data_IF_396220750774
#
_entry.id   IF_396220750774
#
_cell.length_a   1.000
_cell.length_b   1.000
_cell.length_c   1.000
_cell.angle_alpha   90.00
_cell.angle_beta   90.00
_cell.angle_gamma   90.00
#
_symmetry.space_group_name_H-M   'P 1'
#
loop_
_entity.id
_entity.type
_entity.pdbx_description
1 polymer ?
#
# COMPACT_ATOMS: atom_id res chain seq x y z
N UNK A 1 5.11 -6.98 17.71
CA UNK A 1 3.91 -5.53 18.26
C UNK A 1 3.98 -4.91 16.80
N UNK A 2 2.29 -4.34 16.74
CA UNK A 2 2.96 -3.24 15.59
C UNK A 2 3.07 -1.81 16.27
N UNK A 3 3.78 -1.26 14.99
CA UNK A 3 4.47 -0.02 15.12
C UNK A 3 3.63 0.89 13.52
N UNK A 4 3.91 0.55 12.78
CA UNK A 4 3.75 1.81 12.15
C UNK A 4 2.38 1.29 10.47
N UNK A 5 1.81 2.03 9.64
CA UNK A 5 1.25 1.20 8.56
C UNK A 5 2.07 2.51 7.60
N UNK A 6 2.53 2.07 6.49
CA UNK A 6 2.92 3.03 5.41
C UNK A 6 1.28 2.54 4.24
N UNK A 7 0.24 3.46 4.12
CA UNK A 7 -0.47 2.91 3.13
C UNK A 7 0.32 2.85 2.23
N UNK A 8 -0.64 2.42 0.96
CA UNK A 8 -0.63 1.83 -0.31
C UNK A 8 -0.96 2.62 -0.97
N UNK A 9 -0.42 3.06 -2.35
CA UNK A 9 -1.62 4.07 -3.03
C UNK A 9 -1.56 4.07 -4.70
N UNK A 10 -2.64 4.48 -5.32
CA UNK A 10 -2.95 4.85 -6.72
C UNK A 10 -2.48 5.89 -7.05
N UNK A 11 -1.33 5.94 -8.05
CA UNK A 11 -0.84 6.99 -8.59
C UNK A 11 -1.28 7.06 -10.33
N UNK A 12 -1.19 8.47 -10.86
CA UNK A 12 -1.14 8.41 -12.27
C UNK A 12 -0.49 10.19 -12.11
N UNK A 13 0.27 9.94 -13.48
CA UNK A 13 1.07 11.58 -14.41
C UNK A 13 -0.44 12.31 -14.68
N UNK A 14 -1.60 11.20 -15.88
CA UNK A 14 -2.27 12.30 -16.50
C UNK A 14 -3.64 12.21 -15.93
N UNK A 15 -4.08 11.09 -15.43
CA UNK A 15 -5.45 10.59 -14.52
C UNK A 15 -5.74 11.46 -13.23
N UNK A 16 -6.42 12.50 -13.19
CA UNK A 16 -6.63 13.19 -11.97
C UNK A 16 -7.78 13.07 -10.83
N UNK A 17 -8.53 12.13 -12.04
CA UNK A 17 -9.90 11.17 -11.07
C UNK A 17 -10.16 9.67 -11.37
N UNK A 18 -10.35 8.86 -10.69
CA UNK A 18 -10.47 7.52 -10.95
C UNK A 18 -11.52 7.05 -11.90
N UNK A 19 -12.59 8.37 -11.99
CA UNK A 19 -13.93 7.65 -12.62
C UNK A 19 -12.94 8.03 -13.88
N UNK A 20 -12.37 9.16 -14.41
CA UNK A 20 -12.14 9.28 -15.96
C UNK A 20 -11.28 8.04 -16.22
N UNK A 21 -10.94 6.93 -15.70
CA UNK A 21 -10.37 5.96 -16.44
C UNK A 21 -10.31 5.11 -17.54
N UNK A 22 -9.82 5.13 -18.42
CA UNK A 22 -9.96 4.64 -19.97
C UNK A 22 -10.24 3.15 -19.85
N UNK A 23 -11.21 3.05 -20.56
CA UNK A 23 -11.57 1.42 -20.89
C UNK A 23 -9.91 1.34 -21.85
N UNK A 24 -9.38 -0.34 -21.01
CA UNK A 24 -7.98 -0.61 -21.47
C UNK A 24 -7.25 -0.23 -20.44
N UNK A 25 -7.20 0.64 -20.27
CA UNK A 25 -6.04 1.15 -19.06
C UNK A 25 -5.42 0.51 -18.56
N UNK A 26 -4.24 0.49 -18.47
CA UNK A 26 -2.59 -0.45 -17.87
C UNK A 26 -2.43 0.09 -16.40
N UNK A 27 -2.41 -0.17 -15.64
CA UNK A 27 -2.14 -0.06 -14.44
C UNK A 27 -1.25 -1.52 -13.91
N UNK A 28 0.00 -0.68 -13.30
CA UNK A 28 1.47 -1.31 -13.04
C UNK A 28 0.94 -1.67 -11.26
N UNK A 29 1.58 -2.97 -10.94
CA UNK A 29 1.56 -3.64 -9.64
C UNK A 29 2.40 -4.48 -9.15
N UNK A 30 2.97 -4.40 -8.15
CA UNK A 30 4.03 -5.00 -7.55
C UNK A 30 4.29 -6.64 -7.87
N UNK A 31 4.70 -7.02 -8.54
CA UNK A 31 4.99 -8.55 -8.67
C UNK A 31 5.39 -9.58 -7.62
N UNK A 32 5.84 -9.12 -6.50
CA UNK A 32 5.47 -9.84 -5.42
C UNK A 32 4.31 -10.61 -4.66
N UNK A 33 4.30 -11.94 -4.17
CA UNK A 33 2.76 -12.45 -4.08
C UNK A 33 2.26 -11.58 -2.94
N UNK A 34 3.02 -10.80 -1.80
CA UNK A 34 2.01 -10.29 -0.62
C UNK A 34 2.08 -8.94 -1.30
N UNK A 35 2.80 -8.23 -1.97
CA UNK A 35 2.48 -6.82 -2.77
C UNK A 35 1.39 -6.41 -3.63
N UNK A 36 1.62 -7.56 -4.40
CA UNK A 36 0.63 -7.88 -5.83
C UNK A 36 -0.91 -8.04 -5.00
N UNK A 37 -1.33 -9.11 -4.26
CA UNK A 37 -2.48 -9.26 -3.71
C UNK A 37 -2.95 -7.88 -2.85
N UNK A 38 -1.81 -7.34 -2.42
CA UNK A 38 -2.03 -5.93 -1.83
C UNK A 38 -2.52 -4.80 -2.72
N UNK A 39 -2.06 -4.75 -3.55
CA UNK A 39 -2.41 -3.77 -4.63
C UNK A 39 -3.52 -4.21 -5.73
N UNK A 40 -3.87 -5.37 -5.66
CA UNK A 40 -5.06 -5.69 -6.17
C UNK A 40 -6.87 -5.69 -5.19
N UNK A 41 -6.12 -5.56 -3.86
CA UNK A 41 -7.16 -5.51 -2.87
C UNK A 41 -7.61 -3.78 -2.86
N UNK A 42 -6.67 -3.36 -2.86
CA UNK A 42 -7.08 -1.87 -3.24
C UNK A 42 -7.24 -1.49 -4.58
N UNK A 43 -6.89 -2.09 -5.63
CA UNK A 43 -8.20 -1.96 -6.21
C UNK A 43 -9.36 -2.55 -6.68
N UNK A 44 -9.51 -3.07 -6.21
CA UNK A 44 -11.23 -3.49 -5.40
C UNK A 44 -11.69 -2.13 -4.69
N UNK A 45 -11.31 -1.88 -3.09
CA UNK A 45 -11.66 -1.01 -2.90
C UNK A 45 -12.14 0.72 -3.46
N UNK A 46 -11.28 0.83 -4.29
CA UNK A 46 -11.26 1.98 -5.00
C UNK A 46 -12.10 1.37 -6.27
N UNK A 47 -13.08 -0.01 -6.33
CA UNK A 47 -14.14 -0.33 -7.19
C UNK A 47 -13.34 0.07 -8.75
N UNK A 48 -12.50 -0.61 -8.68
CA UNK A 48 -12.38 -0.67 -10.09
C UNK A 48 -12.31 -2.50 -10.87
N UNK A 49 -12.20 -3.11 -9.79
CA UNK A 49 -12.57 -4.31 -10.18
C UNK A 49 -12.78 -5.16 -8.96
N UNK A 50 -13.35 -6.36 -9.39
CA UNK A 50 -13.99 -7.64 -8.49
C UNK A 50 -12.84 -8.63 -8.48
N UNK A 51 -12.50 -8.86 -6.84
CA UNK A 51 -11.91 -10.06 -6.41
C UNK A 51 -12.82 -11.59 -6.55
N UNK A 52 -12.43 -12.82 -7.06
CA UNK A 52 -12.98 -13.29 -5.79
C UNK A 52 -13.45 -13.45 -4.23
N UNK A 53 -14.61 -14.15 -4.19
CA UNK A 53 -14.58 -14.27 -2.55
C UNK A 53 -13.68 -15.00 -1.85
N UNK A 54 -13.19 -14.35 -0.91
CA UNK A 54 -12.43 -14.87 -0.21
C UNK A 54 -10.94 -15.05 -0.20
N UNK A 55 -10.91 -14.86 -1.03
CA UNK A 55 -8.86 -14.96 -1.59
C UNK A 55 -8.12 -13.35 -1.17
N UNK A 56 -8.35 -12.88 -0.68
CA UNK A 56 -8.54 -11.75 0.46
C UNK A 56 -7.20 -11.10 0.19
N UNK A 57 -5.69 -11.18 0.63
CA UNK A 57 -4.58 -10.62 0.19
C UNK A 57 -3.36 -11.53 -0.44
N UNK A 58 -4.17 -12.87 -0.71
CA UNK A 58 -3.23 -13.78 -1.78
C UNK A 58 -3.96 -13.93 -3.04
N UNK A 59 -4.71 -12.91 -3.32
CA UNK A 59 -4.84 -12.37 -4.39
C UNK A 59 -4.16 -12.42 -5.55
N UNK A 60 -4.71 -13.07 -6.80
CA UNK A 60 -3.62 -13.12 -7.68
C UNK A 60 -4.52 -12.41 -9.47
N UNK A 61 -3.77 -11.39 -10.39
CA UNK A 61 -4.33 -11.61 -11.17
C UNK A 61 -5.69 -12.16 -11.96
N UNK A 62 -5.34 -13.86 -11.76
CA UNK A 62 -6.30 -14.96 -12.32
C UNK A 62 -7.63 -14.90 -11.20
N UNK A 63 -7.80 -14.44 -10.04
CA UNK A 63 -8.49 -14.11 -9.22
C UNK A 63 -9.59 -13.29 -9.73
N UNK A 64 -9.60 -12.03 -10.44
CA UNK A 64 -10.42 -10.78 -11.30
C UNK A 64 -11.44 -11.84 -11.57
N UNK A 65 -12.43 -11.19 -11.19
CA UNK A 65 -13.81 -12.21 -11.56
C UNK A 65 -14.74 -10.76 -12.49
N UNK A 66 -14.71 -9.66 -11.83
CA UNK A 66 -15.03 -8.28 -12.65
C UNK A 66 -14.03 -7.43 -12.98
N UNK A 67 -14.22 -7.59 -14.45
CA UNK A 67 -13.39 -6.18 -14.98
C UNK A 67 -13.64 -4.73 -16.01
N UNK A 68 -14.90 -4.75 -15.84
CA UNK A 68 -15.67 -3.84 -16.53
C UNK A 68 -14.99 -2.63 -17.63
N UNK A 69 -14.06 -2.18 -16.91
CA UNK A 69 -13.22 -1.21 -18.08
C UNK A 69 -12.33 -2.13 -18.89
N UNK A 70 -12.08 -3.15 -18.54
CA UNK A 70 -10.93 -3.90 -19.25
C UNK A 70 -9.69 -3.41 -19.31
N UNK A 71 -9.45 -3.56 -17.51
CA UNK A 71 -7.81 -3.28 -17.06
C UNK A 71 -6.75 -4.01 -17.55
N UNK A 72 -5.73 -3.43 -17.78
CA UNK A 72 -4.59 -4.21 -18.04
C UNK A 72 -3.59 -4.97 -17.10
N UNK A 73 -3.71 -5.51 -16.26
CA UNK A 73 -2.56 -5.77 -15.15
C UNK A 73 -1.07 -6.13 -15.71
N UNK A 74 -0.88 -5.33 -14.98
CA UNK A 74 1.16 -5.21 -15.33
C UNK A 74 1.57 -5.32 -13.96
N UNK A 75 2.47 -6.56 -13.88
CA UNK A 75 3.41 -7.03 -12.99
C UNK A 75 5.01 -6.27 -12.86
N UNK A 76 5.27 -5.45 -11.95
CA UNK A 76 6.74 -4.89 -11.92
C UNK A 76 7.23 -5.06 -10.81
N UNK A 77 8.55 -4.96 -10.94
CA UNK A 77 8.79 -5.05 -9.31
C UNK A 77 8.96 -3.61 -8.33
N UNK A 78 8.37 -4.11 -7.73
CA UNK A 78 7.86 -2.36 -6.46
C UNK A 78 8.89 -1.35 -6.87
N UNK A 79 9.73 -1.37 -7.00
CA UNK A 79 10.75 -0.24 -6.89
C UNK A 79 11.02 0.33 -8.13
N UNK A 80 10.72 0.02 -9.32
CA UNK A 80 10.52 0.01 -10.49
C UNK A 80 9.16 1.22 -10.35
N UNK A 81 8.08 0.82 -10.08
CA UNK A 81 6.47 1.29 -10.28
C UNK A 81 6.49 2.78 -10.07
N UNK A 82 7.27 3.46 -9.66
CA UNK A 82 7.46 4.92 -9.87
C UNK A 82 7.01 5.29 -11.17
N UNK A 83 8.51 5.30 -11.28
CA UNK A 83 9.36 5.23 -12.90
C UNK A 83 8.15 4.49 -14.39
N UNK A 84 7.26 3.47 -13.27
CA UNK A 84 6.24 2.98 -15.02
C UNK A 84 5.21 3.74 -14.96
N UNK A 85 4.93 4.73 -14.20
CA UNK A 85 4.04 6.15 -14.63
C UNK A 85 4.54 6.93 -15.88
N UNK A 86 5.05 6.44 -16.02
CA UNK A 86 5.61 7.18 -17.82
C UNK A 86 5.47 6.35 -18.96
N UNK A 87 4.37 4.94 -18.45
CA UNK A 87 4.44 4.02 -19.82
C UNK A 87 3.01 3.49 -19.17
N UNK A 88 2.49 3.71 -18.09
CA UNK A 88 1.23 3.20 -17.36
C UNK A 88 0.19 4.06 -17.36
N UNK A 89 -1.11 4.04 -17.28
CA UNK A 89 -2.03 5.06 -17.07
C UNK A 89 -2.29 5.12 -15.38
N UNK A 90 -2.00 3.95 -15.04
CA UNK A 90 -1.69 4.12 -13.43
C UNK A 90 -0.91 3.38 -12.85
N UNK A 91 -0.17 3.72 -11.11
CA UNK A 91 0.54 2.51 -10.57
C UNK A 91 0.34 2.49 -9.52
N UNK A 92 0.20 1.28 -8.43
CA UNK A 92 -0.02 0.98 -7.59
C UNK A 92 1.20 0.66 -6.36
N UNK A 93 1.57 1.83 -5.73
CA UNK A 93 3.29 2.33 -4.82
C UNK A 93 2.71 2.11 -3.76
N UNK A 94 3.82 1.44 -3.32
CA UNK A 94 3.93 0.94 -1.67
C UNK A 94 4.74 3.04 -1.44
N UNK A 95 4.27 3.04 -0.01
CA UNK A 95 4.81 4.29 0.56
C UNK A 95 5.88 4.89 0.61
N UNK A 96 6.97 4.01 0.68
CA UNK A 96 8.61 3.79 0.53
C UNK A 96 8.75 4.14 -0.76
N UNK A 97 8.51 3.65 -1.46
CA UNK A 97 8.94 3.99 -2.88
C UNK A 97 8.43 4.98 -3.61
N UNK A 98 7.18 5.39 -3.14
CA UNK A 98 6.30 6.56 -3.23
C UNK A 98 7.01 8.09 -2.93
N UNK A 99 7.39 7.90 -1.81
CA UNK A 99 8.53 8.98 -1.13
C UNK A 99 9.92 9.03 -1.59
N UNK A 100 10.72 8.08 -1.65
CA UNK A 100 11.73 8.10 -2.72
C UNK A 100 11.91 8.53 -3.83
N UNK A 101 10.72 8.46 -4.78
CA UNK A 101 9.90 9.16 -5.78
C UNK A 101 9.73 10.62 -5.72
N UNK A 102 9.93 11.08 -4.57
CA UNK A 102 9.24 12.76 -3.93
C UNK A 102 7.88 12.84 -4.62
N UNK A 103 6.93 11.56 -4.59
CA UNK A 103 5.29 11.45 -4.51
C UNK A 103 5.21 12.14 -3.01
N UNK A 104 3.69 12.90 -2.61
CA UNK A 104 2.95 12.45 -1.40
C UNK A 104 1.95 11.32 -1.23
N UNK A 105 2.40 10.79 -0.29
CA UNK A 105 0.82 9.52 -0.45
C UNK A 105 -0.43 10.57 -0.31
N UNK A 106 -0.48 11.49 0.39
CA UNK A 106 -1.83 12.26 0.82
C UNK A 106 -2.38 13.18 -0.07
N UNK A 107 -1.51 13.85 -1.12
CA UNK A 107 -1.57 14.97 -1.96
C UNK A 107 -1.78 14.23 -3.33
N UNK A 108 -0.62 13.15 -3.88
CA UNK A 108 -0.47 12.87 -4.74
C UNK A 108 -1.33 11.88 -5.01
N UNK A 109 -1.86 10.89 -4.31
CA UNK A 109 -2.47 9.62 -4.68
C UNK A 109 -3.49 9.97 -5.13
N UNK A 110 -4.52 8.95 -5.86
CA UNK A 110 -5.84 9.33 -6.67
C UNK A 110 -6.32 8.32 -5.45
N UNK A 111 -5.90 7.32 -4.57
CA UNK A 111 -6.89 6.51 -3.55
C UNK A 111 -5.59 5.95 -2.66
N UNK A 112 -5.87 5.80 -1.98
CA UNK A 112 -4.91 5.10 -0.37
C UNK A 112 -5.83 3.84 0.31
N UNK A 113 -4.67 3.13 0.98
CA UNK A 113 -5.66 2.55 1.70
C UNK A 113 -6.11 2.81 3.05
N UNK A 114 -6.89 2.30 3.88
CA UNK A 114 -6.99 2.80 5.04
C UNK A 114 -6.25 2.83 6.15
N UNK A 115 -6.33 3.96 7.25
CA UNK A 115 -5.45 3.69 8.70
C UNK A 115 -5.04 2.58 8.93
N UNK A 116 -6.06 2.15 8.84
CA UNK A 116 -6.36 0.77 9.73
C UNK A 116 -6.59 -0.73 8.98
N UNK A 117 -5.68 -0.39 8.20
CA UNK A 117 -5.00 -1.45 6.68
C UNK A 117 -4.50 -2.42 8.13
N UNK A 118 -4.40 -3.98 7.26
CA UNK A 118 -3.78 -5.01 8.41
C UNK A 118 -2.39 -4.94 7.95
N UNK A 119 -1.62 -4.30 7.44
CA UNK A 119 -0.58 -4.39 6.76
C UNK A 119 0.74 -3.30 7.59
N UNK A 120 0.51 -3.42 8.90
CA UNK A 120 0.93 -2.44 9.52
C UNK A 120 2.36 -3.10 9.44
N UNK A 121 3.38 -2.40 9.67
CA UNK A 121 5.22 -2.88 10.23
C UNK A 121 4.46 -3.04 11.80
N UNK A 122 5.68 -4.25 11.92
CA UNK A 122 5.95 -4.73 13.35
C UNK A 122 7.29 -5.20 14.13
N UNK A 123 7.54 -5.10 14.98
CA UNK A 123 8.44 -5.66 15.42
C UNK A 123 7.92 -7.65 15.79
N UNK A 124 8.68 -8.46 15.30
CA UNK A 124 8.55 -10.03 15.36
C UNK A 124 9.63 -10.66 16.16
N UNK A 125 8.99 -11.33 16.90
CA UNK A 125 10.51 -12.46 17.81
C UNK A 125 10.18 -14.00 17.79
N UNK A 126 10.81 -14.63 18.61
CA UNK A 126 10.83 -15.97 18.54
C UNK A 126 9.84 -15.85 19.30
N UNK A 127 8.99 -17.00 19.18
CA UNK A 127 7.75 -17.59 20.03
C UNK A 127 7.96 -17.53 21.29
N UNK A 128 7.71 -17.05 22.85
CA UNK A 128 8.36 -17.39 23.97
C UNK A 128 8.89 -15.92 24.35
N UNK A 129 9.80 -14.90 23.24
CA UNK A 129 10.55 -13.86 23.46
C UNK A 129 9.70 -12.92 23.51
N UNK A 130 8.26 -13.09 23.80
CA UNK A 130 7.61 -11.75 23.49
C UNK A 130 7.60 -10.80 24.47
N UNK A 131 7.85 -11.38 25.68
CA UNK A 131 7.95 -11.03 27.46
C UNK A 131 9.36 -10.58 27.75
N UNK A 132 10.33 -10.92 27.44
CA UNK A 132 11.50 -10.50 27.79
C UNK A 132 11.61 -9.20 28.14
N UNK A 133 12.80 -8.75 28.68
CA UNK A 133 12.79 -6.96 29.45
C UNK A 133 12.86 -6.11 28.61
N UNK A 134 13.96 -6.77 27.92
CA UNK A 134 15.01 -6.13 26.03
C UNK A 134 13.35 -5.87 25.34
N UNK A 135 12.90 -6.76 24.97
CA UNK A 135 11.52 -6.54 24.21
C UNK A 135 10.78 -5.66 24.80
N UNK A 136 10.37 -5.70 25.77
CA UNK A 136 9.44 -4.78 26.01
C UNK A 136 9.74 -3.45 26.01
N UNK A 137 11.02 -3.26 26.57
CA UNK A 137 11.73 -1.99 26.26
C UNK A 137 11.73 -1.09 25.55
N UNK A 138 12.03 -2.47 23.76
CA UNK A 138 12.09 -1.70 22.64
C UNK A 138 10.42 -1.41 22.29
N UNK A 139 9.61 -2.16 22.66
CA UNK A 139 8.40 -2.05 22.03
C UNK A 139 7.50 -0.56 22.96
N UNK A 140 7.81 -0.40 24.16
CA UNK A 140 7.67 0.76 24.80
C UNK A 140 8.73 2.28 24.52
N UNK A 141 9.71 1.91 23.74
CA UNK A 141 10.28 3.01 23.47
C UNK A 141 9.42 3.33 21.86
N UNK A 142 9.18 1.96 20.94
CA UNK A 142 8.91 2.72 19.85
C UNK A 142 7.03 3.00 19.56
N UNK A 143 6.66 2.51 20.79
CA UNK A 143 5.24 3.48 20.69
C UNK A 143 5.00 3.88 21.68
N UNK A 144 5.88 5.25 22.09
CA UNK A 144 6.15 5.92 22.71
C UNK A 144 5.38 7.38 22.38
N UNK A 145 4.89 8.19 23.32
CA UNK A 145 4.18 9.53 22.59
C UNK A 145 4.87 10.59 21.51
N UNK A 146 6.59 10.65 22.15
CA UNK A 146 7.10 11.10 21.24
C UNK A 146 7.29 10.36 19.73
N UNK A 147 7.40 8.92 20.09
CA UNK A 147 7.54 8.47 18.48
C UNK A 147 6.36 8.62 17.67
N UNK A 148 5.13 8.63 18.36
CA UNK A 148 3.93 8.87 17.52
C UNK A 148 4.09 10.11 16.99
N UNK A 149 4.37 11.03 17.61
CA UNK A 149 4.56 12.98 17.76
C UNK A 149 5.27 13.26 16.58
N UNK A 150 6.77 12.67 16.53
CA UNK A 150 7.42 12.41 15.56
C UNK A 150 6.89 11.74 13.92
N UNK A 151 6.20 10.71 14.00
CA UNK A 151 5.51 10.00 12.87
C UNK A 151 4.58 11.00 11.78
N UNK A 152 3.89 12.02 13.40
CA UNK A 152 2.49 12.56 12.76
C UNK A 152 3.41 13.76 12.41
N UNK A 153 4.43 14.55 12.90
CA UNK A 153 5.09 15.60 12.32
C UNK A 153 5.54 15.50 11.12
N UNK A 154 6.56 14.65 10.81
CA UNK A 154 7.67 14.44 9.74
C UNK A 154 6.90 13.73 8.85
N UNK A 155 5.65 12.87 8.89
CA UNK A 155 5.20 12.28 7.25
C UNK A 155 3.70 13.15 7.28
N UNK A 156 2.91 13.15 8.25
CA UNK A 156 1.87 14.57 8.05
C UNK A 156 0.39 13.78 7.27
N UNK A 157 0.33 12.15 7.46
CA UNK A 157 -0.47 11.11 7.24
C UNK A 157 0.52 10.12 6.07
N UNK A 158 1.64 10.56 5.37
CA UNK A 158 2.23 9.44 4.05
C UNK A 158 2.46 8.17 5.36
N UNK A 159 2.62 8.15 6.42
CA UNK A 159 2.83 7.00 7.90
C UNK A 159 2.31 7.81 8.78
N UNK A 160 1.08 6.45 9.19
CA UNK A 160 0.53 6.55 10.75
C UNK A 160 0.85 5.57 11.50
N UNK A 161 1.21 5.77 13.01
CA UNK A 161 1.44 4.95 14.00
C UNK A 161 -0.18 4.34 14.47
N UNK A 162 0.49 2.87 14.68
CA UNK A 162 -0.61 1.71 14.60
C UNK A 162 -0.85 1.28 15.94
N UNK A 163 -0.40 2.40 16.98
CA UNK A 163 -0.19 2.33 18.22
C UNK A 163 -1.31 3.55 19.34
#
# INVERSE_FOLDING_TARGET
>A
GKVHIEPMGIYSKTIKNLQDIPNGAKIAIPNDPSNGGRALALLESAKLLKLKDGVGVKATVGDITKNDKKLQIVEIEAALLPRSMDDTDLSVINSNFAMEAKLNPVKDSLFTEPKESPYANIVAVRKGDENRPEIQKLMNALRSPEVKKFIDEKYKGAVVAAF
#
